data_IF_607379421523
#
_entry.id   IF_607379421523
#
_cell.length_a   1.000
_cell.length_b   1.000
_cell.length_c   1.000
_cell.angle_alpha   90.00
_cell.angle_beta   90.00
_cell.angle_gamma   90.00
#
_symmetry.space_group_name_H-M   'P 1'
#
loop_
_entity.id
_entity.type
_entity.pdbx_description
1 polymer ?
#
# COMPACT_ATOMS: atom_id res chain seq x y z
N UNK A 1 -18.09 3.05 -35.99
CA UNK A 1 -18.92 2.68 -34.97
C UNK A 1 -19.03 2.53 -33.34
N UNK A 2 -19.53 3.77 -32.79
CA UNK A 2 -19.47 3.63 -31.30
C UNK A 2 -20.36 2.56 -30.67
N UNK A 3 -19.38 1.39 -30.42
CA UNK A 3 -20.35 0.55 -29.05
C UNK A 3 -20.33 0.82 -28.11
N UNK A 4 -20.96 0.84 -27.40
CA UNK A 4 -21.52 1.10 -26.36
C UNK A 4 -21.48 -0.16 -25.70
N UNK A 5 -20.12 -0.49 -24.56
CA UNK A 5 -19.90 -1.92 -23.56
C UNK A 5 -20.37 -1.65 -22.23
N UNK A 6 -21.85 -1.69 -22.44
CA UNK A 6 -22.54 -1.32 -20.68
C UNK A 6 -22.57 -3.17 -20.25
N UNK A 7 -21.85 -3.74 -20.70
CA UNK A 7 -21.78 -5.26 -19.65
C UNK A 7 -20.72 -5.16 -18.93
N UNK A 8 -21.34 -5.03 -17.44
CA UNK A 8 -20.94 -5.51 -16.22
C UNK A 8 -20.21 -3.99 -15.84
N UNK A 9 -20.65 -3.15 -15.73
CA UNK A 9 -20.49 -2.07 -14.46
C UNK A 9 -21.02 -1.54 -13.20
N UNK A 10 -21.49 -3.15 -12.87
CA UNK A 10 -22.22 -3.14 -11.69
C UNK A 10 -21.50 -4.30 -10.78
N UNK A 11 -20.15 -5.26 -11.98
CA UNK A 11 -19.51 -6.16 -11.48
C UNK A 11 -17.80 -5.82 -11.19
N UNK A 12 -18.00 -5.44 -9.80
CA UNK A 12 -16.42 -4.96 -9.23
C UNK A 12 -15.21 -5.65 -9.91
N UNK A 13 -14.52 -5.17 -10.00
CA UNK A 13 -13.22 -5.74 -10.54
C UNK A 13 -13.47 -5.94 -12.02
N UNK A 14 -14.46 -6.07 -12.78
CA UNK A 14 -14.74 -5.50 -14.56
C UNK A 14 -13.89 -4.76 -15.02
N UNK A 15 -14.48 -4.83 -16.80
CA UNK A 15 -13.51 -4.10 -17.56
C UNK A 15 -13.75 -2.24 -18.00
N UNK A 16 -15.02 -2.77 -17.54
CA UNK A 16 -15.71 -1.54 -17.13
C UNK A 16 -15.19 -0.78 -16.16
N UNK A 17 -15.52 -1.07 -14.77
CA UNK A 17 -15.15 -0.81 -13.12
C UNK A 17 -13.32 -0.30 -13.49
N UNK A 18 -12.45 -1.21 -13.98
CA UNK A 18 -11.08 -0.53 -14.35
C UNK A 18 -11.32 0.43 -15.38
N UNK A 19 -11.47 0.81 -16.22
CA UNK A 19 -11.72 2.04 -17.34
C UNK A 19 -12.05 3.17 -16.36
N UNK A 20 -13.80 3.06 -15.36
CA UNK A 20 -13.97 4.24 -15.02
C UNK A 20 -13.20 4.42 -13.96
N UNK A 21 -12.13 3.96 -13.28
CA UNK A 21 -10.79 4.15 -12.12
C UNK A 21 -9.66 4.73 -13.20
N UNK A 22 -9.69 4.35 -14.41
CA UNK A 22 -8.92 5.17 -15.02
C UNK A 22 -9.31 6.34 -15.45
N UNK A 23 -10.03 6.50 -15.88
CA UNK A 23 -10.84 8.04 -16.16
C UNK A 23 -10.71 8.85 -14.96
N UNK A 24 -10.76 8.55 -13.62
CA UNK A 24 -10.51 9.39 -12.93
C UNK A 24 -9.07 9.50 -12.56
N UNK A 25 -8.12 8.18 -12.66
CA UNK A 25 -6.53 8.45 -12.47
C UNK A 25 -6.27 9.53 -13.33
N UNK A 26 -6.79 9.43 -14.46
CA UNK A 26 -6.26 10.65 -15.55
C UNK A 26 -6.67 11.71 -15.44
N UNK A 27 -8.07 12.08 -15.33
CA UNK A 27 -8.85 13.31 -14.57
C UNK A 27 -7.35 13.86 -13.34
N UNK A 28 -7.44 13.36 -12.56
CA UNK A 28 -6.18 13.80 -11.22
C UNK A 28 -4.94 14.19 -12.16
N UNK A 29 -4.72 12.92 -12.77
CA UNK A 29 -3.47 13.76 -13.02
C UNK A 29 -3.44 14.65 -14.32
N UNK A 30 -4.54 15.06 -15.22
CA UNK A 30 -4.87 16.05 -15.65
C UNK A 30 -4.85 17.61 -15.09
N UNK A 31 -5.56 17.33 -13.61
CA UNK A 31 -5.41 18.49 -12.72
C UNK A 31 -4.45 19.06 -12.30
N UNK A 32 -3.15 17.51 -11.68
CA UNK A 32 -2.72 17.87 -10.73
C UNK A 32 -0.91 17.78 -10.99
N UNK A 33 -0.79 17.47 -12.86
CA UNK A 33 0.59 16.62 -12.31
C UNK A 33 0.65 15.00 -12.17
N UNK A 34 1.65 14.46 -12.58
CA UNK A 34 1.84 13.40 -12.27
C UNK A 34 2.05 13.40 -11.00
N UNK A 35 1.61 11.79 -10.70
CA UNK A 35 1.51 11.46 -9.08
C UNK A 35 3.40 11.19 -8.54
N UNK A 36 3.43 11.72 -7.34
CA UNK A 36 4.76 11.33 -7.15
C UNK A 36 4.99 10.52 -6.68
N UNK A 37 4.16 9.56 -5.83
CA UNK A 37 4.20 8.47 -5.54
C UNK A 37 3.65 7.48 -5.63
N UNK A 38 3.75 5.93 -5.98
CA UNK A 38 3.28 5.27 -6.35
C UNK A 38 3.68 3.79 -5.36
N UNK A 39 2.42 3.52 -4.40
CA UNK A 39 2.62 2.53 -2.99
C UNK A 39 2.02 1.58 -3.19
N UNK A 40 2.34 -0.12 -3.16
CA UNK A 40 1.76 -1.31 -2.78
C UNK A 40 1.35 -0.97 -1.36
N UNK A 41 0.37 -1.55 -0.56
CA UNK A 41 0.68 -2.05 0.74
C UNK A 41 0.15 -3.34 0.64
N UNK A 42 0.60 -4.38 0.68
CA UNK A 42 0.42 -5.43 0.89
C UNK A 42 0.81 -6.12 2.34
N UNK A 43 -0.61 -6.13 3.32
CA UNK A 43 -0.68 -6.69 4.44
C UNK A 43 -0.20 -7.99 4.61
N UNK A 44 0.97 -8.94 5.57
CA UNK A 44 0.61 -10.31 5.64
C UNK A 44 -0.57 -10.60 6.59
N UNK A 45 -1.69 -10.68 6.45
CA UNK A 45 -2.80 -11.28 7.13
C UNK A 45 -2.30 -12.88 8.07
N UNK A 46 -1.84 -13.29 7.13
CA UNK A 46 -0.98 -14.89 7.89
C UNK A 46 -0.22 -15.22 9.07
N UNK A 47 0.41 -13.64 9.07
CA UNK A 47 2.19 -13.15 9.81
C UNK A 47 1.34 -12.27 10.88
N UNK A 48 -0.18 -11.71 11.06
CA UNK A 48 -0.26 -10.64 11.60
C UNK A 48 -1.13 -11.33 12.65
N UNK A 49 -0.88 -10.81 14.27
CA UNK A 49 -1.50 -11.19 15.52
C UNK A 49 -2.48 -10.31 15.75
N UNK A 50 -3.04 -8.86 14.83
CA UNK A 50 -3.90 -8.35 14.58
C UNK A 50 -5.10 -9.00 13.89
N UNK A 51 -4.51 -9.57 12.75
CA UNK A 51 -5.52 -10.20 11.93
C UNK A 51 -5.99 -11.86 12.62
N UNK A 52 -5.25 -12.25 12.98
CA UNK A 52 -6.03 -13.15 13.99
C UNK A 52 -6.92 -13.23 15.65
N UNK A 53 -6.36 -11.92 15.70
CA UNK A 53 -7.79 -11.65 16.84
C UNK A 53 -8.60 -10.97 16.20
N UNK A 54 -8.55 -10.51 15.25
CA UNK A 54 -10.01 -9.95 14.36
C UNK A 54 -10.97 -11.31 13.75
N UNK A 55 -9.91 -12.46 13.74
CA UNK A 55 -10.92 -14.24 13.48
C UNK A 55 -10.87 -14.65 14.77
N UNK A 56 -11.02 -13.89 15.70
CA UNK A 56 -11.43 -14.27 17.30
C UNK A 56 -10.57 -15.59 18.53
N UNK A 57 -9.63 -15.53 17.66
CA UNK A 57 -8.50 -16.07 18.69
C UNK A 57 -7.90 -15.04 19.79
N UNK A 58 -7.90 -16.01 20.60
CA UNK A 58 -7.64 -15.11 22.19
C UNK A 58 -6.21 -14.51 22.40
N UNK A 59 -6.02 -13.25 22.01
CA UNK A 59 -4.71 -12.87 22.17
C UNK A 59 -4.40 -11.43 22.80
N UNK A 60 -3.84 -11.32 23.50
CA UNK A 60 -3.41 -10.14 24.17
C UNK A 60 -2.18 -9.61 23.33
N UNK A 61 -2.96 -8.28 22.48
CA UNK A 61 -2.34 -7.03 21.65
C UNK A 61 -1.33 -6.68 22.03
N UNK A 62 -1.09 -6.61 23.49
CA UNK A 62 -0.18 -5.93 24.15
C UNK A 62 1.21 -6.67 24.69
N UNK A 63 0.59 -7.93 24.61
CA UNK A 63 1.97 -8.94 24.85
C UNK A 63 1.76 -10.42 23.81
N UNK A 64 2.15 -9.82 22.96
CA UNK A 64 2.54 -10.93 21.46
C UNK A 64 3.82 -11.74 21.91
N UNK A 65 3.77 -12.76 22.16
CA UNK A 65 4.98 -13.32 22.25
C UNK A 65 4.93 -14.25 21.01
N UNK A 66 6.01 -14.81 20.72
CA UNK A 66 5.70 -15.85 19.88
C UNK A 66 5.67 -17.19 19.66
N UNK A 67 6.03 -17.41 21.15
CA UNK A 67 5.08 -18.73 21.67
C UNK A 67 3.70 -18.96 21.62
N UNK A 68 2.86 -17.79 21.96
CA UNK A 68 1.58 -17.67 21.88
C UNK A 68 0.56 -17.84 20.62
N UNK A 69 1.43 -17.63 20.15
CA UNK A 69 0.98 -17.74 18.30
C UNK A 69 0.76 -19.18 18.08
N UNK A 70 -0.21 -19.33 17.16
CA UNK A 70 -0.51 -20.68 16.67
C UNK A 70 0.54 -20.84 15.76
N UNK A 71 0.85 -22.13 14.93
CA UNK A 71 1.68 -22.57 13.70
C UNK A 71 1.37 -21.96 12.61
N UNK A 72 2.16 -21.80 12.03
CA UNK A 72 1.70 -21.08 10.77
C UNK A 72 1.16 -21.61 9.61
N UNK A 73 1.11 -23.45 9.86
CA UNK A 73 -0.40 -23.68 9.24
C UNK A 73 -1.33 -23.50 9.96
N UNK A 74 -1.70 -23.61 11.13
CA UNK A 74 -2.70 -23.18 11.74
C UNK A 74 -3.63 -22.00 11.59
N UNK A 75 -2.60 -21.03 11.48
CA UNK A 75 -2.62 -19.81 11.31
C UNK A 75 -3.26 -19.39 9.69
N UNK A 76 -2.95 -20.34 8.92
CA UNK A 76 -3.42 -19.77 7.62
C UNK A 76 -5.04 -20.93 7.59
N UNK A 77 -5.48 -21.80 7.67
CA UNK A 77 -5.95 -22.31 8.46
C UNK A 77 -7.20 -21.52 8.97
N UNK A 78 -7.11 -20.49 10.27
CA UNK A 78 -7.45 -19.82 10.38
C UNK A 78 -8.29 -18.37 9.66
N UNK A 79 -7.04 -18.21 9.41
CA UNK A 79 -7.47 -16.59 7.91
C UNK A 79 -8.24 -17.07 7.08
N UNK A 80 -8.34 -18.72 6.10
CA UNK A 80 -8.71 -18.94 5.22
C UNK A 80 -10.11 -19.24 5.76
N UNK A 81 -10.57 -19.73 6.91
CA UNK A 81 -11.85 -20.00 7.08
C UNK A 81 -12.18 -18.69 7.81
N UNK A 82 -12.27 -17.56 8.01
CA UNK A 82 -12.05 -16.38 8.30
C UNK A 82 -13.12 -14.82 7.29
N UNK A 83 -12.87 -15.18 6.13
CA UNK A 83 -12.58 -14.11 5.17
C UNK A 83 -13.34 -12.74 5.52
N UNK A 84 -14.15 -12.39 6.30
CA UNK A 84 -14.70 -11.57 6.60
C UNK A 84 -14.03 -10.69 7.65
N UNK A 85 -13.16 -11.61 8.47
CA UNK A 85 -12.33 -10.86 9.46
C UNK A 85 -11.10 -10.72 8.66
N UNK A 86 -10.75 -10.85 7.89
CA UNK A 86 -9.72 -10.61 7.70
C UNK A 86 -10.01 -9.13 6.57
N UNK A 87 -11.23 -8.97 5.65
CA UNK A 87 -11.36 -7.77 5.07
C UNK A 87 -11.21 -6.99 6.45
N UNK A 88 -11.57 -7.05 7.50
CA UNK A 88 -12.29 -5.99 8.55
C UNK A 88 -10.42 -5.43 9.06
N UNK A 89 -9.48 -7.07 9.18
CA UNK A 89 -8.21 -6.13 9.60
C UNK A 89 -8.01 -5.21 8.56
N UNK A 90 -7.74 -5.51 7.14
CA UNK A 90 -7.61 -5.04 6.19
C UNK A 90 -7.67 -3.52 6.30
N UNK A 91 -9.39 -3.53 6.13
CA UNK A 91 -10.05 -2.62 6.49
C UNK A 91 -9.40 -1.22 7.12
N UNK A 92 -9.20 -1.74 8.48
CA UNK A 92 -9.10 -1.28 9.83
C UNK A 92 -7.39 -1.12 9.71
N UNK A 93 -6.40 -1.67 9.12
CA UNK A 93 -5.16 -1.32 8.35
C UNK A 93 -5.26 -0.33 7.86
N UNK A 94 -5.77 -0.77 6.63
CA UNK A 94 -5.80 0.84 5.45
C UNK A 94 -6.12 1.95 5.58
N UNK A 95 -7.31 1.88 6.84
CA UNK A 95 -7.71 3.24 7.35
C UNK A 95 -6.88 3.96 8.01
N UNK A 96 -5.67 3.37 8.94
CA UNK A 96 -5.17 3.85 9.76
C UNK A 96 -3.76 4.23 9.11
N UNK A 97 -3.43 3.45 8.02
CA UNK A 97 -2.25 4.18 6.99
C UNK A 97 -2.31 5.06 6.84
N UNK A 98 -3.63 5.28 5.76
CA UNK A 98 -4.63 6.56 4.58
C UNK A 98 -4.70 8.22 6.21
N UNK A 99 -4.89 7.63 7.28
CA UNK A 99 -4.89 8.86 7.97
C UNK A 99 -3.47 8.70 9.00
N UNK A 100 -2.75 8.20 9.18
CA UNK A 100 -1.57 8.51 9.69
C UNK A 100 -0.26 8.74 9.16
N UNK A 101 -0.01 7.71 7.98
CA UNK A 101 0.98 8.17 6.89
C UNK A 101 0.77 8.89 5.70
N UNK A 102 -0.48 8.86 4.82
CA UNK A 102 -0.63 9.42 3.97
C UNK A 102 -1.36 11.28 4.41
N UNK A 103 -2.50 11.03 5.10
CA UNK A 103 -3.03 12.43 5.62
C UNK A 103 -2.06 12.77 6.38
N UNK A 104 -1.66 12.36 7.88
CA UNK A 104 -0.51 12.49 8.57
C UNK A 104 0.56 13.44 7.83
N UNK A 105 1.09 13.08 6.73
CA UNK A 105 1.86 13.95 6.04
C UNK A 105 3.12 13.30 6.44
N UNK A 106 3.61 11.92 6.71
CA UNK A 106 4.69 11.15 6.77
C UNK A 106 5.40 11.22 5.91
N UNK A 107 4.72 11.06 4.51
CA UNK A 107 5.47 10.96 3.13
C UNK A 107 5.49 12.38 2.69
N UNK A 108 5.22 13.31 2.91
CA UNK A 108 5.47 14.32 2.83
C UNK A 108 4.06 14.85 2.98
N UNK A 109 3.74 16.43 3.17
CA UNK A 109 2.87 17.37 2.85
C UNK A 109 1.72 16.75 1.36
N UNK A 110 0.54 15.91 1.65
CA UNK A 110 -0.56 15.20 1.01
C UNK A 110 -1.14 16.20 0.43
N UNK A 111 -1.26 16.40 -1.55
CA UNK A 111 -2.33 17.23 -2.47
C UNK A 111 -3.88 16.30 -2.40
N UNK A 112 -3.23 14.79 -2.83
CA UNK A 112 -4.29 14.13 -3.18
C UNK A 112 -3.60 12.64 -2.99
N UNK A 113 -5.03 11.47 -3.31
CA UNK A 113 -4.42 10.55 -3.44
C UNK A 113 -5.56 9.50 -4.00
N UNK A 114 -5.23 9.14 -4.91
CA UNK A 114 -6.40 7.74 -5.28
C UNK A 114 -5.64 6.09 -4.76
N UNK A 115 -6.40 5.31 -4.18
CA UNK A 115 -6.53 4.08 -4.03
C UNK A 115 -7.53 3.18 -4.97
N UNK A 116 -7.28 1.98 -5.15
CA UNK A 116 -7.90 0.60 -5.57
C UNK A 116 -7.12 -1.00 -4.74
N UNK A 117 -8.62 -1.33 -4.61
CA UNK A 117 -8.42 -2.15 -3.54
C UNK A 117 -8.16 -3.63 -4.72
N UNK A 118 -7.44 -4.75 -4.60
CA UNK A 118 -7.40 -5.59 -5.54
C UNK A 118 -7.22 -7.03 -4.32
N UNK A 119 -7.63 -7.99 -5.30
CA UNK A 119 -7.33 -9.50 -4.49
C UNK A 119 -6.10 -9.88 -5.10
N UNK A 120 -4.62 -10.45 -4.33
CA UNK A 120 -3.80 -11.29 -4.47
C UNK A 120 -4.34 -12.58 -5.22
N UNK A 121 -3.34 -13.01 -5.47
CA UNK A 121 -3.06 -14.67 -6.19
C UNK A 121 -3.13 -15.83 -4.93
N UNK A 122 -3.30 -15.46 -3.82
CA UNK A 122 -3.63 -16.20 -2.17
C UNK A 122 -4.53 -15.70 -1.56
N UNK A 123 -5.73 -14.81 -2.26
CA UNK A 123 -6.91 -14.17 -2.03
C UNK A 123 -7.05 -13.47 -1.40
N UNK A 124 -6.02 -13.13 -0.46
CA UNK A 124 -5.47 -11.67 0.38
C UNK A 124 -5.55 -10.29 -0.17
N UNK A 125 -6.48 -8.82 0.53
CA UNK A 125 -6.41 -8.09 -0.11
C UNK A 125 -4.81 -6.75 0.05
N UNK A 126 -5.05 -6.08 -1.08
CA UNK A 126 -3.77 -5.49 -0.99
C UNK A 126 -4.48 -4.10 -1.76
N UNK A 127 -3.71 -3.29 -1.26
CA UNK A 127 -4.08 -1.58 -1.61
C UNK A 127 -3.51 -1.15 -3.10
N UNK A 128 -3.15 -0.69 -4.24
CA UNK A 128 -2.42 0.05 -4.83
C UNK A 128 -3.08 1.69 -4.48
N UNK A 129 -1.91 2.41 -4.47
CA UNK A 129 -2.09 3.96 -4.16
C UNK A 129 -1.53 5.22 -5.04
N UNK A 130 -2.09 6.24 -5.57
CA UNK A 130 -1.41 6.93 -6.02
C UNK A 130 -1.37 7.83 -5.45
N UNK A 131 -0.38 9.09 -5.12
CA UNK A 131 0.13 10.16 -3.72
C UNK A 131 0.70 11.27 -5.08
N UNK A 132 -0.52 12.47 -4.89
CA UNK A 132 0.55 13.67 -4.67
C UNK A 132 0.88 14.37 -3.66
N UNK A 133 1.97 14.57 -4.12
CA UNK A 133 2.56 15.73 -3.02
C UNK A 133 2.72 17.27 -3.15
N UNK A 134 2.40 17.82 -1.95
CA UNK A 134 2.79 19.66 -2.15
C UNK A 134 3.90 19.99 -2.70
N UNK A 135 4.44 19.53 -4.00
CA UNK A 135 5.07 20.61 -4.33
C UNK A 135 5.26 20.97 -6.03
N UNK A 136 6.06 21.99 -6.50
CA UNK A 136 5.28 22.70 -7.78
C UNK A 136 6.03 21.95 -8.64
N UNK A 137 7.35 21.05 -8.71
CA UNK A 137 8.09 20.63 -9.87
C UNK A 137 7.91 19.67 -10.64
N UNK A 138 7.81 19.83 -12.05
CA UNK A 138 7.73 19.05 -13.24
C UNK A 138 8.27 18.06 -13.27
N UNK A 139 8.19 17.03 -13.95
CA UNK A 139 9.33 16.09 -14.41
C UNK A 139 10.32 16.88 -15.16
N UNK A 140 10.31 17.79 -16.02
CA UNK A 140 11.25 18.42 -16.66
C UNK A 140 11.75 19.75 -15.64
N UNK A 141 11.00 20.01 -15.09
CA UNK A 141 12.15 21.05 -13.88
C UNK A 141 12.71 20.10 -12.57
N UNK A 142 12.75 19.11 -12.56
CA UNK A 142 12.62 17.77 -11.92
C UNK A 142 14.20 17.52 -12.25
N UNK A 143 14.09 17.07 -13.76
CA UNK A 143 15.35 16.56 -14.43
C UNK A 143 16.47 18.16 -14.74
N UNK A 144 15.91 19.00 -14.88
CA UNK A 144 16.86 20.62 -14.85
C UNK A 144 17.76 20.37 -13.75
N UNK A 145 16.79 20.80 -12.78
CA UNK A 145 16.99 21.01 -11.14
C UNK A 145 18.00 20.20 -10.30
N UNK A 146 18.14 18.81 -11.01
CA UNK A 146 19.03 18.01 -10.93
C UNK A 146 20.58 17.92 -11.42
N UNK A 147 20.72 18.66 -12.33
CA UNK A 147 22.55 19.46 -12.45
C UNK A 147 22.96 20.47 -11.40
N UNK A 148 21.95 20.93 -10.39
CA UNK A 148 22.36 21.74 -9.50
C UNK A 148 22.78 20.64 -8.24
N UNK A 149 24.13 20.81 -7.71
CA UNK A 149 24.35 19.98 -6.83
C UNK A 149 23.80 20.18 -5.87
N UNK A 150 23.40 21.35 -4.76
CA UNK A 150 23.14 21.30 -3.84
C UNK A 150 21.12 21.02 -3.81
N UNK A 151 20.62 21.16 -4.64
CA UNK A 151 19.38 20.48 -5.71
C UNK A 151 19.81 19.06 -4.61
N UNK A 152 20.18 18.38 -5.68
CA UNK A 152 20.60 16.87 -5.73
C UNK A 152 20.62 16.45 -4.10
N UNK A 153 21.67 16.79 -3.57
CA UNK A 153 21.92 16.49 -2.65
C UNK A 153 20.80 16.77 -1.70
N UNK A 154 19.93 17.94 -1.06
CA UNK A 154 18.96 17.41 -0.55
C UNK A 154 17.80 16.87 -0.98
N UNK A 155 17.54 16.59 -2.13
CA UNK A 155 16.82 15.64 -2.90
C UNK A 155 17.22 14.38 -2.34
N UNK A 156 18.21 13.71 -2.40
CA UNK A 156 18.53 12.66 -1.46
C UNK A 156 18.75 12.46 -0.17
N UNK A 157 18.55 13.72 0.05
CA UNK A 157 19.06 13.72 1.77
C UNK A 157 17.26 13.10 2.29
N UNK A 158 16.30 13.67 1.70
CA UNK A 158 14.82 13.54 1.19
C UNK A 158 14.61 12.23 0.93
N UNK A 159 14.73 11.61 0.11
CA UNK A 159 14.44 10.22 -0.41
C UNK A 159 15.07 8.91 1.18
N UNK A 160 16.35 9.60 1.47
CA UNK A 160 16.87 8.16 2.40
C UNK A 160 16.33 9.15 3.88
N UNK A 161 15.49 10.07 4.04
CA UNK A 161 14.48 10.34 5.31
C UNK A 161 12.89 9.53 4.78
N UNK A 162 12.30 9.25 3.57
CA UNK A 162 11.26 8.55 3.72
C UNK A 162 11.41 7.13 3.15
N UNK A 163 12.54 6.80 2.01
CA UNK A 163 12.90 5.86 1.76
C UNK A 163 13.68 4.90 2.73
N UNK A 164 13.13 3.87 3.52
CA UNK A 164 14.08 3.08 4.96
C UNK A 164 13.93 1.67 4.11
N UNK A 165 15.10 0.94 4.00
CA UNK A 165 15.62 -0.35 3.77
C UNK A 165 16.24 -0.83 5.18
N UNK A 166 15.59 -1.53 5.81
CA UNK A 166 16.34 -2.18 7.36
C UNK A 166 16.50 -3.73 6.82
N UNK A 167 17.61 -4.26 7.15
CA UNK A 167 17.96 -5.39 7.00
C UNK A 167 18.59 -5.63 8.01
N UNK A 168 18.45 -5.44 9.10
CA UNK A 168 18.91 -5.30 10.68
C UNK A 168 18.84 -7.03 11.12
N UNK A 169 17.40 -7.38 10.79
CA UNK A 169 17.09 -9.07 10.66
C UNK A 169 18.20 -9.88 10.20
N UNK A 170 19.11 -9.29 8.98
CA UNK A 170 19.74 -9.59 8.31
C UNK A 170 21.48 -9.70 8.77
N UNK A 171 21.73 -8.79 9.53
CA UNK A 171 22.68 -9.02 10.15
C UNK A 171 23.43 -9.65 10.41
N UNK A 172 24.47 -10.58 10.28
CA UNK A 172 25.28 -11.77 11.01
C UNK A 172 24.82 -13.03 10.83
N UNK A 173 23.80 -12.93 9.85
CA UNK A 173 23.28 -14.19 9.14
C UNK A 173 23.66 -14.79 7.56
N UNK A 174 24.49 -15.42 7.85
CA UNK A 174 25.29 -15.94 6.41
C UNK A 174 24.00 -17.18 5.91
N UNK A 175 23.57 -16.72 4.44
CA UNK A 175 22.46 -17.30 3.92
C UNK A 175 23.34 -18.07 3.22
N UNK A 176 23.41 -19.71 2.82
CA UNK A 176 23.94 -20.49 2.04
C UNK A 176 22.85 -20.52 0.71
N UNK A 177 23.08 -19.86 -0.36
CA UNK A 177 21.79 -19.81 -1.27
C UNK A 177 22.49 -21.57 -1.82
N UNK A 178 21.33 -22.46 -1.81
CA UNK A 178 20.91 -23.52 -2.50
C UNK A 178 20.92 -23.24 -3.30
#
# INVERSE_FOLDING_TARGET
MKHIKAVGGHVMGSAHSRSALRTKIHSLCFNLGLPSLFVTINPADMHSPVALYFAGVDLDLDRVLPEVLPTSYERAQIIATHPVATAKFFNCLIKSILKCLVLGGVLGPTKAYFGTVESQGRGSLHLHLLIWLKHEYTPAQLKENIQNQDFRDNLLKYLEDVVKEDLDLFRGKTFTIV
#
